data_IF_130249834169
#
_entry.id   IF_130249834169
#
_cell.length_a   1.000
_cell.length_b   1.000
_cell.length_c   1.000
_cell.angle_alpha   90.00
_cell.angle_beta   90.00
_cell.angle_gamma   90.00
#
_symmetry.space_group_name_H-M   'P 1'
#
loop_
_entity.id
_entity.type
_entity.pdbx_description
1 polymer ?
#
# COMPACT_ATOMS: atom_id res chain seq x y z
N UNK A 1 13.04 -9.58 13.13
CA UNK A 1 11.44 -10.52 13.20
C UNK A 1 10.77 -9.15 13.38
N UNK A 2 9.66 -9.16 12.65
CA UNK A 2 7.92 -8.45 12.66
C UNK A 2 6.82 -9.09 13.28
N UNK A 3 6.96 -8.41 14.26
CA UNK A 3 5.48 -8.94 15.18
C UNK A 3 4.46 -8.36 14.81
N UNK A 4 2.80 -8.64 14.38
CA UNK A 4 1.93 -7.83 14.34
C UNK A 4 0.97 -8.57 15.10
N UNK A 5 0.65 -8.14 15.97
CA UNK A 5 -0.58 -8.88 17.48
C UNK A 5 -0.03 -9.96 17.88
N UNK A 6 -0.77 -11.16 17.12
CA UNK A 6 -0.33 -12.89 17.75
C UNK A 6 0.56 -13.04 16.51
N UNK A 7 0.73 -12.47 15.47
CA UNK A 7 1.56 -13.03 14.22
C UNK A 7 2.95 -12.78 14.36
N UNK A 8 3.66 -13.89 14.00
CA UNK A 8 5.24 -13.52 14.40
C UNK A 8 5.94 -14.00 12.90
N UNK A 9 6.62 -13.06 12.12
CA UNK A 9 7.29 -12.98 10.96
C UNK A 9 8.82 -13.01 11.66
N UNK A 10 9.89 -13.94 11.21
CA UNK A 10 10.98 -14.74 11.32
C UNK A 10 12.06 -14.20 9.78
N UNK A 11 12.71 -13.22 9.83
CA UNK A 11 13.99 -13.14 8.63
C UNK A 11 15.16 -13.79 9.52
N UNK A 12 15.57 -14.86 9.53
CA UNK A 12 16.96 -15.67 9.61
C UNK A 12 17.31 -16.59 8.90
N UNK A 13 18.36 -16.82 8.74
CA UNK A 13 19.20 -18.07 8.14
C UNK A 13 19.04 -19.14 8.90
N UNK A 14 18.44 -19.13 9.77
CA UNK A 14 18.56 -20.35 10.78
C UNK A 14 16.83 -20.69 11.07
N UNK A 15 15.84 -19.72 10.41
CA UNK A 15 14.29 -19.08 11.22
C UNK A 15 13.76 -20.09 12.00
N UNK A 16 13.71 -21.44 11.41
CA UNK A 16 12.87 -22.32 11.73
C UNK A 16 13.72 -22.96 13.30
N UNK A 17 15.07 -22.95 13.36
CA UNK A 17 15.82 -23.19 14.87
C UNK A 17 15.57 -21.97 15.72
N UNK A 18 15.71 -20.51 15.09
CA UNK A 18 15.32 -19.65 16.02
C UNK A 18 14.02 -19.52 16.80
N UNK A 19 12.94 -19.87 15.65
CA UNK A 19 11.10 -19.84 16.34
C UNK A 19 11.17 -21.20 17.29
N UNK A 20 11.58 -22.48 16.90
CA UNK A 20 11.97 -23.47 18.25
C UNK A 20 12.29 -22.74 19.14
N UNK A 21 13.08 -22.28 19.06
CA UNK A 21 13.77 -21.71 20.77
C UNK A 21 13.16 -20.77 21.14
N UNK A 22 11.87 -20.02 20.60
CA UNK A 22 11.12 -19.17 21.05
C UNK A 22 10.06 -20.27 21.83
N UNK A 23 9.55 -20.91 20.74
CA UNK A 23 8.73 -22.08 21.19
C UNK A 23 8.68 -22.45 22.83
N UNK A 24 9.98 -22.42 23.21
CA UNK A 24 10.07 -23.39 24.75
C UNK A 24 9.32 -22.02 25.50
N UNK A 25 9.72 -20.84 25.19
CA UNK A 25 9.06 -19.78 26.62
C UNK A 25 8.04 -19.25 25.86
N UNK A 26 7.47 -19.30 24.79
CA UNK A 26 5.97 -18.96 24.28
C UNK A 26 5.11 -19.85 23.84
N UNK A 27 3.77 -19.71 24.03
CA UNK A 27 2.87 -20.82 22.85
C UNK A 27 2.74 -20.37 21.79
N UNK A 28 3.15 -21.32 20.60
CA UNK A 28 2.88 -20.48 19.37
C UNK A 28 2.43 -21.85 18.41
N UNK A 29 1.55 -21.64 17.60
CA UNK A 29 1.47 -22.68 15.99
C UNK A 29 2.83 -23.19 15.92
N UNK A 30 2.28 -24.27 14.97
CA UNK A 30 3.92 -25.18 14.64
C UNK A 30 4.14 -24.30 13.00
N UNK A 31 5.71 -23.58 13.08
CA UNK A 31 6.04 -22.62 12.70
C UNK A 31 5.84 -22.54 10.88
N UNK A 32 5.03 -21.72 10.02
CA UNK A 32 5.35 -22.09 8.31
C UNK A 32 6.07 -21.66 7.98
N UNK A 33 6.88 -22.70 7.23
CA UNK A 33 7.89 -21.70 6.39
C UNK A 33 7.41 -21.34 4.96
N UNK A 34 7.54 -20.05 4.56
CA UNK A 34 7.62 -19.48 3.39
C UNK A 34 8.60 -20.11 2.04
N UNK A 35 8.60 -20.35 1.40
CA UNK A 35 9.53 -20.64 0.63
C UNK A 35 9.55 -20.69 -0.63
N UNK A 36 10.59 -20.81 -1.47
CA UNK A 36 10.09 -20.45 -3.06
C UNK A 36 9.11 -20.96 -3.74
N UNK A 37 7.89 -20.13 -4.14
CA UNK A 37 6.79 -20.82 -4.69
C UNK A 37 5.32 -20.77 -4.17
N UNK A 38 5.04 -21.08 -3.01
CA UNK A 38 3.81 -21.07 -2.17
C UNK A 38 3.47 -19.74 -1.74
N UNK A 39 2.10 -19.04 -2.13
CA UNK A 39 1.89 -18.03 -1.50
C UNK A 39 1.07 -18.23 -0.35
N UNK A 40 1.24 -18.01 0.65
CA UNK A 40 0.77 -17.96 2.07
C UNK A 40 0.06 -16.31 2.58
N UNK A 41 -0.87 -16.44 3.38
CA UNK A 41 -1.42 -15.71 3.97
C UNK A 41 -0.87 -14.75 5.58
N UNK A 42 -0.75 -13.73 5.21
CA UNK A 42 -0.25 -13.05 6.53
C UNK A 42 -1.09 -11.86 6.81
N UNK A 43 -1.70 -11.38 7.79
CA UNK A 43 -2.97 -9.95 8.37
C UNK A 43 -2.96 -9.54 7.03
N UNK A 44 -3.95 -10.02 6.50
CA UNK A 44 -4.93 -10.46 4.99
C UNK A 44 -4.14 -9.66 4.29
N UNK A 45 -3.13 -10.19 3.64
CA UNK A 45 -2.36 -10.11 2.74
C UNK A 45 -1.32 -11.31 2.20
N UNK A 46 -0.78 -11.39 1.23
CA UNK A 46 -0.10 -12.96 0.62
C UNK A 46 1.40 -12.65 -0.25
N UNK A 47 2.07 -13.46 0.82
CA UNK A 47 3.42 -13.31 0.77
C UNK A 47 3.62 -14.53 0.06
N UNK A 48 4.91 -14.34 -0.64
CA UNK A 48 5.65 -15.46 -1.24
C UNK A 48 7.03 -15.13 -1.47
N UNK A 49 8.26 -16.08 -1.50
CA UNK A 49 9.33 -15.95 -1.96
C UNK A 49 9.55 -16.13 -3.26
N UNK A 50 10.18 -15.80 -4.48
CA UNK A 50 10.49 -15.87 -5.69
C UNK A 50 11.46 -15.43 -5.62
N UNK A 51 12.39 -16.34 -6.22
CA UNK A 51 14.07 -15.94 -6.61
C UNK A 51 15.20 -14.97 -6.21
N UNK A 52 14.56 -15.35 -4.38
CA UNK A 52 15.56 -14.34 -3.96
C UNK A 52 14.68 -13.03 -3.38
N UNK A 53 14.01 -12.89 -3.68
CA UNK A 53 12.91 -11.39 -3.61
C UNK A 53 11.35 -12.00 -2.72
N UNK A 54 11.03 -11.20 -1.68
CA UNK A 54 9.86 -11.53 -1.11
C UNK A 54 8.66 -10.38 -1.90
N UNK A 55 7.95 -11.15 -2.11
CA UNK A 55 6.65 -10.34 -3.08
C UNK A 55 5.63 -10.57 -1.80
N UNK A 56 4.98 -9.13 -1.44
CA UNK A 56 4.08 -8.62 -0.86
C UNK A 56 2.95 -8.17 -1.53
N UNK A 57 1.81 -9.36 -2.03
CA UNK A 57 0.56 -8.85 -2.85
C UNK A 57 -1.14 -8.87 -2.03
N UNK A 58 -1.45 -8.04 -2.31
CA UNK A 58 -3.12 -7.46 -1.99
C UNK A 58 -4.02 -8.28 -3.37
N UNK A 59 -3.81 -8.78 -4.11
CA UNK A 59 -4.45 -9.29 -5.46
C UNK A 59 -5.80 -10.03 -5.07
N UNK A 60 -5.85 -10.84 -3.60
CA UNK A 60 -7.15 -11.41 -3.12
C UNK A 60 -7.79 -10.60 -2.43
N UNK A 61 -7.59 -9.39 -1.86
CA UNK A 61 -7.97 -8.32 -0.65
C UNK A 61 -8.82 -7.91 -2.19
N UNK A 62 -8.29 -7.58 -3.18
CA UNK A 62 -8.24 -6.42 -4.24
C UNK A 62 -9.79 -6.73 -5.26
N UNK A 63 -9.97 -8.59 -5.72
CA UNK A 63 -10.49 -8.71 -5.92
C UNK A 63 -11.87 -9.16 -5.53
N UNK A 64 -11.78 -9.70 -3.86
CA UNK A 64 -12.93 -9.32 -3.19
C UNK A 64 -13.26 -8.36 -2.50
N UNK A 65 -12.53 -6.93 -2.62
CA UNK A 65 -13.68 -6.29 -2.78
C UNK A 65 -14.17 -4.91 -4.05
N UNK A 66 -13.46 -5.40 -4.80
CA UNK A 66 -14.09 -4.97 -6.33
C UNK A 66 -14.99 -5.98 -7.07
N UNK A 67 -15.35 -6.88 -5.76
CA UNK A 67 -16.59 -7.44 -6.27
C UNK A 67 -17.98 -6.68 -6.37
N UNK A 68 -18.91 -6.43 -7.23
CA UNK A 68 -19.84 -5.70 -7.29
C UNK A 68 -19.16 -4.12 -7.79
N UNK A 69 -18.29 -3.53 -7.63
CA UNK A 69 -17.68 -2.28 -8.09
C UNK A 69 -18.70 -2.55 -9.95
N UNK A 70 -19.42 -1.70 -10.45
CA UNK A 70 -19.46 -1.87 -12.26
C UNK A 70 -18.12 -0.90 -12.42
N UNK A 71 -17.72 -1.98 -13.51
CA UNK A 71 -16.29 -1.53 -14.22
C UNK A 71 -17.41 -0.74 -15.63
N UNK A 72 -18.13 0.29 -14.88
CA UNK A 72 -18.42 1.50 -16.01
C UNK A 72 -16.78 2.03 -16.11
N UNK A 73 -16.46 1.80 -17.31
CA UNK A 73 -15.01 2.14 -18.01
C UNK A 73 -14.81 3.58 -18.03
N UNK A 74 -15.12 4.71 -17.65
CA UNK A 74 -14.38 5.97 -17.04
C UNK A 74 -13.52 5.96 -16.35
N UNK A 75 -12.71 6.59 -17.25
CA UNK A 75 -11.04 6.64 -16.62
C UNK A 75 -11.65 8.09 -15.49
N UNK A 76 -10.44 7.88 -14.56
CA UNK A 76 -9.90 9.10 -13.32
C UNK A 76 -9.75 10.74 -14.20
N UNK A 77 -9.90 11.39 -14.33
CA UNK A 77 -9.79 12.59 -14.67
C UNK A 77 -9.58 13.94 -13.81
N UNK A 78 -8.84 14.69 -14.12
CA UNK A 78 -8.64 15.79 -12.79
C UNK A 78 -10.19 16.56 -12.08
N UNK A 79 -10.86 16.28 -12.85
CA UNK A 79 -12.26 16.82 -12.36
C UNK A 79 -12.80 15.59 -10.83
N UNK A 80 -12.47 14.67 -11.18
CA UNK A 80 -12.84 13.43 -9.88
C UNK A 80 -12.15 13.95 -8.60
N UNK A 81 -10.81 15.20 -8.83
CA UNK A 81 -10.45 15.66 -7.47
C UNK A 81 -10.79 17.03 -7.14
N UNK A 82 -11.94 17.63 -7.88
CA UNK A 82 -12.15 19.07 -7.67
C UNK A 82 -12.92 19.50 -6.41
N UNK A 83 -12.83 20.40 -5.95
CA UNK A 83 -13.66 21.14 -4.74
C UNK A 83 -15.38 20.55 -5.03
N UNK A 84 -15.81 20.19 -3.93
CA UNK A 84 -17.23 19.70 -3.69
C UNK A 84 -17.84 21.28 -3.67
N UNK A 85 -18.97 21.83 -4.04
CA UNK A 85 -19.73 22.58 -4.18
C UNK A 85 -20.66 22.45 -2.81
N UNK A 86 -21.25 23.77 -2.13
CA UNK A 86 -21.38 23.13 -0.99
C UNK A 86 -22.89 22.39 -1.29
N UNK A 87 -23.73 23.00 -2.22
CA UNK A 87 -25.28 22.50 -2.29
C UNK A 87 -24.72 20.85 -3.00
N UNK A 88 -23.88 20.67 -3.30
CA UNK A 88 -23.57 19.07 -3.68
C UNK A 88 -23.44 18.41 -2.49
N UNK A 89 -23.47 18.45 -1.64
CA UNK A 89 -22.84 17.97 -0.52
C UNK A 89 -24.25 17.08 0.28
N UNK A 90 -23.95 15.71 0.64
CA UNK A 90 -24.76 14.88 0.88
C UNK A 90 -24.11 14.04 1.78
N UNK A 91 -24.87 14.63 3.37
CA UNK A 91 -23.66 13.82 4.16
C UNK A 91 -24.68 12.69 4.38
N UNK A 92 -25.85 11.97 3.69
CA UNK A 92 -26.11 10.45 3.95
C UNK A 92 -25.21 9.93 3.35
N UNK A 93 -24.52 10.11 2.51
CA UNK A 93 -23.69 9.13 1.75
C UNK A 93 -22.02 8.89 2.18
N UNK A 94 -22.09 9.62 3.51
CA UNK A 94 -20.79 9.79 4.99
C UNK A 94 -20.07 8.33 4.61
N UNK A 95 -20.94 7.29 5.54
CA UNK A 95 -20.54 5.95 5.56
C UNK A 95 -20.33 5.19 4.47
N UNK A 96 -20.81 5.51 3.24
CA UNK A 96 -20.08 4.63 2.12
C UNK A 96 -19.00 5.00 1.51
N UNK A 97 -19.20 6.56 1.79
CA UNK A 97 -17.84 7.18 1.30
C UNK A 97 -16.14 6.62 1.88
N UNK A 98 -16.91 6.76 3.42
CA UNK A 98 -15.44 6.40 4.07
C UNK A 98 -14.72 5.18 4.40
N UNK A 99 -16.29 4.20 4.00
CA UNK A 99 -16.03 2.96 3.75
C UNK A 99 -15.08 2.26 2.78
N UNK A 100 -15.60 2.88 1.43
CA UNK A 100 -14.94 2.71 0.13
C UNK A 100 -13.15 3.22 0.19
N UNK A 101 -12.68 4.67 0.83
CA UNK A 101 -11.68 5.31 1.42
C UNK A 101 -11.16 4.53 1.95
N UNK A 102 -11.70 3.95 2.66
CA UNK A 102 -11.18 2.79 3.90
C UNK A 102 -10.54 1.74 2.72
N UNK A 103 -11.25 1.05 2.16
CA UNK A 103 -10.72 -0.08 1.28
C UNK A 103 -9.36 0.44 0.68
N UNK A 104 -9.50 1.71 -0.13
CA UNK A 104 -8.54 2.12 -0.63
C UNK A 104 -7.24 2.54 0.04
N UNK A 105 -7.47 2.69 1.51
CA UNK A 105 -6.47 3.11 2.44
C UNK A 105 -6.07 2.32 2.78
N UNK A 106 -6.18 0.81 2.82
CA UNK A 106 -5.62 -0.50 2.88
C UNK A 106 -4.81 -1.17 1.81
N UNK A 107 -5.08 -0.93 0.43
CA UNK A 107 -4.72 -0.94 -0.87
C UNK A 107 -3.46 -0.24 -0.54
N UNK A 108 -3.13 0.94 -0.10
CA UNK A 108 -2.07 2.08 -0.20
C UNK A 108 -0.99 0.97 0.33
N UNK A 109 -1.38 0.21 1.38
CA UNK A 109 -0.10 -0.21 2.23
C UNK A 109 0.60 -1.44 1.34
N UNK A 110 0.71 -1.68 0.22
CA UNK A 110 1.39 -2.60 -0.75
C UNK A 110 1.20 -1.78 -2.14
N UNK A 111 0.19 -0.82 -2.31
CA UNK A 111 0.21 -0.23 -3.61
C UNK A 111 0.67 1.37 -3.72
N UNK A 112 2.15 1.53 -3.25
CA UNK A 112 2.67 3.11 -3.12
C UNK A 112 1.82 3.79 -4.01
N UNK A 113 2.12 3.34 -4.99
CA UNK A 113 1.05 4.53 -6.39
C UNK A 113 -0.08 4.96 -6.58
N UNK A 114 -1.03 4.34 -5.50
CA UNK A 114 -2.44 4.81 -5.28
C UNK A 114 -2.43 5.82 -4.15
N UNK A 115 -1.19 6.18 -3.39
CA UNK A 115 -1.36 7.11 -2.25
C UNK A 115 -1.92 8.16 -2.46
N UNK A 116 -1.13 9.14 -3.61
CA UNK A 116 -2.02 10.15 -4.09
C UNK A 116 -3.57 10.26 -4.37
N UNK A 117 -4.00 8.60 -4.37
CA UNK A 117 -5.76 9.23 -5.13
C UNK A 117 -6.58 8.66 -2.99
N UNK A 118 -5.71 8.26 -2.95
CA UNK A 118 -6.06 7.51 -1.35
C UNK A 118 -6.06 8.88 -0.49
N UNK A 119 -5.36 10.38 -0.90
CA UNK A 119 -5.01 11.71 -0.15
C UNK A 119 -5.58 12.43 -0.72
N UNK A 120 -5.87 12.16 -1.77
CA UNK A 120 -7.16 13.21 -2.80
C UNK A 120 -8.68 13.31 -2.19
N UNK A 121 -8.89 11.85 -2.64
CA UNK A 121 -10.04 11.12 -2.29
C UNK A 121 -10.63 11.40 -0.65
N UNK A 122 -9.51 11.21 0.47
CA UNK A 122 -9.91 11.38 1.71
C UNK A 122 -10.26 12.35 2.11
N UNK A 123 -9.87 13.96 1.88
CA UNK A 123 -10.32 15.21 1.81
C UNK A 123 -11.80 15.61 2.31
N UNK A 124 -12.92 14.24 0.92
CA UNK A 124 -14.07 14.41 0.94
C UNK A 124 -15.01 13.47 2.19
N UNK A 125 -14.00 12.77 3.16
CA UNK A 125 -14.72 11.62 3.92
C UNK A 125 -15.90 12.58 5.07
N UNK A 126 -15.74 13.88 5.37
CA UNK A 126 -16.52 14.63 6.34
C UNK A 126 -17.66 15.58 5.11
N UNK A 127 -17.90 15.55 4.23
CA UNK A 127 -18.43 16.45 3.18
C UNK A 127 -18.43 15.63 2.05
N UNK A 128 -18.78 14.29 1.79
CA UNK A 128 -19.00 13.37 0.29
C UNK A 128 -20.33 14.37 -0.48
N UNK A 129 -19.80 13.52 -1.83
CA UNK A 129 -21.38 14.24 -2.45
C UNK A 129 -21.18 12.96 -3.46
N UNK A 130 -22.11 12.82 -4.27
CA UNK A 130 -22.37 11.82 -5.25
C UNK A 130 -21.26 11.84 -5.91
N UNK A 131 -20.50 13.07 -6.67
CA UNK A 131 -19.26 13.20 -7.40
C UNK A 131 -18.15 12.39 -6.58
N UNK A 132 -17.95 12.90 -5.17
CA UNK A 132 -16.95 12.22 -5.05
C UNK A 132 -17.10 10.81 -4.58
N UNK A 133 -18.62 10.35 -4.32
CA UNK A 133 -18.28 9.18 -4.33
C UNK A 133 -18.34 7.67 -5.62
N UNK A 134 -18.22 8.85 -6.81
CA UNK A 134 -18.42 8.10 -7.75
C UNK A 134 -16.64 8.24 -8.56
N UNK A 135 -16.10 9.12 -8.31
CA UNK A 135 -14.53 9.47 -7.69
C UNK A 135 -13.95 8.10 -6.85
N UNK A 136 -14.47 7.75 -6.31
CA UNK A 136 -13.68 6.73 -5.54
C UNK A 136 -14.14 5.24 -6.26
N UNK A 137 -15.27 5.04 -6.67
CA UNK A 137 -15.71 4.12 -7.56
C UNK A 137 -14.40 3.98 -8.35
N UNK A 138 -14.28 4.95 -9.25
CA UNK A 138 -12.78 4.77 -10.27
C UNK A 138 -12.00 4.46 -9.81
N UNK A 139 -11.44 4.68 -8.48
CA UNK A 139 -10.35 4.99 -8.34
C UNK A 139 -10.17 3.51 -7.86
N UNK A 140 -10.97 2.84 -7.46
CA UNK A 140 -11.36 1.20 -6.78
C UNK A 140 -10.99 0.54 -8.05
N UNK A 141 -11.62 0.63 -8.69
CA UNK A 141 -11.47 0.47 -10.49
C UNK A 141 -10.15 0.38 -11.06
N UNK A 142 -9.20 1.65 -11.10
CA UNK A 142 -7.99 1.34 -11.27
C UNK A 142 -6.90 1.05 -10.25
N UNK A 143 -7.21 0.79 -9.30
CA UNK A 143 -6.78 -0.13 -8.28
C UNK A 143 -6.50 -1.73 -8.54
N UNK A 144 -7.88 -1.80 -9.04
CA UNK A 144 -8.17 -3.28 -9.55
C UNK A 144 -7.67 -3.64 -10.60
N UNK A 145 -7.65 -2.77 -12.07
CA UNK A 145 -6.79 -2.70 -12.79
C UNK A 145 -5.09 -2.95 -12.92
N UNK A 146 -4.48 -2.33 -12.03
CA UNK A 146 -3.10 -1.80 -11.50
C UNK A 146 -2.41 -2.79 -10.53
N UNK A 147 -3.46 -3.59 -9.74
CA UNK A 147 -2.84 -4.09 -8.58
C UNK A 147 -1.59 -4.97 -8.92
N UNK A 148 -0.62 -4.83 -8.13
CA UNK A 148 0.76 -5.93 -8.57
C UNK A 148 1.36 -5.92 -7.11
N UNK A 149 2.26 -7.18 -6.75
CA UNK A 149 2.98 -7.33 -5.94
C UNK A 149 4.00 -6.09 -5.54
N UNK A 150 4.20 -6.08 -4.38
CA UNK A 150 5.26 -5.13 -4.23
C UNK A 150 6.20 -6.11 -3.94
N UNK A 151 7.52 -5.50 -4.59
CA UNK A 151 8.56 -6.77 -4.60
C UNK A 151 9.82 -5.96 -3.66
N UNK A 152 9.89 -7.03 -2.66
CA UNK A 152 11.58 -6.90 -1.56
C UNK A 152 12.30 -7.45 -2.05
N UNK A 153 13.62 -6.53 -1.83
CA UNK A 153 14.97 -7.26 -2.57
C UNK A 153 15.79 -7.32 -1.12
N UNK A 154 16.82 -8.49 -1.33
CA UNK A 154 17.43 -8.68 -0.31
C UNK A 154 18.56 -7.57 -0.25
N UNK A 155 19.49 -6.95 0.81
CA UNK A 155 20.19 -6.21 0.51
C UNK A 155 21.48 -7.27 0.40
N UNK A 156 22.62 -6.75 -0.49
CA UNK A 156 23.88 -7.35 -0.31
C UNK A 156 24.21 -7.87 1.01
N UNK A 157 25.17 -8.66 0.87
CA UNK A 157 25.74 -9.55 2.02
C UNK A 157 27.08 -8.21 2.68
N UNK A 158 26.71 -7.76 3.77
CA UNK A 158 27.69 -6.59 4.50
C UNK A 158 27.01 -5.12 4.01
N UNK A 159 25.87 -5.22 3.46
CA UNK A 159 25.58 -3.54 3.25
C UNK A 159 24.52 -3.16 4.26
N UNK A 160 24.52 -2.05 4.51
CA UNK A 160 24.01 -1.60 5.47
C UNK A 160 22.55 -0.32 4.79
N UNK A 161 21.49 -1.04 5.24
CA UNK A 161 19.67 -0.56 5.18
C UNK A 161 20.14 0.65 5.23
N UNK A 162 19.56 1.88 3.84
CA UNK A 162 19.24 2.95 4.35
C UNK A 162 17.57 3.14 3.66
N UNK A 163 17.33 4.15 4.99
CA UNK A 163 15.57 4.87 4.39
C UNK A 163 15.83 5.73 3.61
N UNK A 164 15.52 5.88 2.43
CA UNK A 164 15.94 7.28 1.60
C UNK A 164 14.10 7.30 1.47
N UNK A 165 13.94 8.65 1.83
CA UNK A 165 12.74 9.64 1.52
C UNK A 165 12.07 10.38 0.30
N UNK A 166 11.39 10.49 -0.78
CA UNK A 166 11.27 10.81 -1.76
C UNK A 166 9.69 12.08 -1.39
N UNK A 167 10.31 13.35 -1.26
CA UNK A 167 9.59 14.15 -1.05
C UNK A 167 9.05 15.18 -2.27
N UNK A 168 7.69 15.50 -2.24
CA UNK A 168 7.59 16.80 -3.45
C UNK A 168 5.96 17.74 -2.94
N UNK A 169 6.38 18.90 -2.88
CA UNK A 169 5.77 19.80 -2.58
C UNK A 169 5.28 20.79 -4.08
N UNK A 170 3.77 21.10 -3.80
CA UNK A 170 3.08 21.84 -5.01
C UNK A 170 2.23 23.28 -3.82
N UNK A 171 2.44 23.90 -4.46
CA UNK A 171 1.59 25.37 -3.81
C UNK A 171 0.98 26.03 -4.96
N UNK A 172 -0.94 26.12 -5.01
CA UNK A 172 -1.79 26.87 -5.98
C UNK A 172 -1.44 28.28 -5.04
N UNK A 173 -1.15 29.53 -5.91
CA UNK A 173 -1.28 30.81 -5.38
C UNK A 173 -2.49 31.21 -5.37
N UNK A 174 -3.26 30.76 -6.14
CA UNK A 174 -4.75 31.76 -6.60
C UNK A 174 -5.46 30.67 -5.26
N UNK A 175 -5.70 29.79 -4.59
CA UNK A 175 -6.42 29.11 -3.84
C UNK A 175 -5.36 29.14 -2.70
N UNK A 176 -4.32 29.57 -2.42
CA UNK A 176 -3.48 29.73 -1.48
C UNK A 176 -3.64 28.37 -0.87
N UNK A 177 -2.91 27.49 -1.22
CA UNK A 177 -3.22 25.84 -1.21
C UNK A 177 -1.86 25.09 -1.30
N UNK A 178 -1.20 24.27 -0.07
CA UNK A 178 0.02 23.62 -0.59
C UNK A 178 -0.46 22.37 -0.29
N UNK A 179 -0.05 21.14 -1.07
CA UNK A 179 0.32 19.63 -0.65
C UNK A 179 1.31 19.40 -0.54
N UNK A 180 1.85 18.47 -0.30
CA UNK A 180 3.04 17.78 0.12
C UNK A 180 2.82 16.05 0.14
N UNK A 181 3.58 15.49 -0.66
CA UNK A 181 3.73 14.13 -0.66
C UNK A 181 5.22 13.58 -0.34
N UNK A 182 4.76 12.66 0.41
CA UNK A 182 6.39 11.70 0.85
C UNK A 182 5.97 10.19 0.82
N UNK A 183 6.94 9.84 -0.09
CA UNK A 183 6.97 8.58 0.08
C UNK A 183 8.66 7.87 0.38
N UNK A 184 9.22 6.54 0.86
CA UNK A 184 10.27 6.14 1.40
C UNK A 184 10.23 4.98 0.51
N UNK A 185 11.97 4.63 0.72
CA UNK A 185 12.23 3.26 -0.27
C UNK A 185 13.17 2.78 0.68
N UNK A 186 13.10 1.37 1.02
CA UNK A 186 14.78 1.10 1.21
C UNK A 186 15.57 0.56 0.62
N UNK A 187 17.21 0.99 0.53
CA UNK A 187 17.90 0.52 0.06
C UNK A 187 18.77 0.47 0.53
N UNK A 188 19.73 -0.33 -0.37
CA UNK A 188 21.57 -0.60 0.09
C UNK A 188 22.08 0.84 0.13
N UNK A 189 23.19 1.11 0.92
CA UNK A 189 23.81 2.24 0.88
C UNK A 189 25.05 2.57 0.09
N UNK A 190 24.77 1.31 -1.37
CA UNK A 190 25.49 0.90 -2.48
C UNK A 190 24.25 1.70 -3.48
N UNK A 191 23.72 1.84 -3.13
CA UNK A 191 22.61 2.56 -3.99
C UNK A 191 23.07 4.01 -3.95
N UNK A 192 23.00 5.00 -3.08
CA UNK A 192 23.27 5.96 -2.61
C UNK A 192 24.23 6.54 -3.42
N UNK A 193 25.90 6.14 -3.96
CA UNK A 193 26.53 6.56 -5.08
C UNK A 193 26.35 6.14 -6.24
N UNK A 194 25.31 5.86 -7.08
CA UNK A 194 24.66 6.11 -8.05
C UNK A 194 23.62 7.18 -8.28
N UNK A 195 23.15 7.36 -9.80
CA UNK A 195 22.20 8.51 -9.38
C UNK A 195 20.58 7.97 -9.21
N UNK A 196 20.54 7.95 -7.94
CA UNK A 196 19.26 7.91 -7.29
C UNK A 196 17.88 8.10 -7.95
N UNK A 197 17.76 8.83 -9.07
CA UNK A 197 16.76 9.04 -9.75
C UNK A 197 16.47 8.09 -10.98
N UNK A 198 17.25 7.05 -10.75
CA UNK A 198 17.17 5.95 -11.84
C UNK A 198 16.57 4.54 -10.87
N UNK A 199 16.54 4.86 -9.80
CA UNK A 199 15.70 3.47 -8.94
C UNK A 199 14.49 3.79 -9.36
N UNK A 200 13.94 2.16 -9.25
CA UNK A 200 12.47 2.13 -9.55
C UNK A 200 11.46 2.21 -8.58
N UNK A 201 10.26 1.51 -8.36
CA UNK A 201 9.38 1.08 -6.97
C UNK A 201 9.20 0.18 -6.44
N UNK A 202 10.86 -0.81 -6.63
CA UNK A 202 10.77 -1.82 -5.38
C UNK A 202 11.10 -1.51 -4.41
N UNK A 203 11.03 -1.80 -3.17
CA UNK A 203 11.41 -1.69 -1.48
C UNK A 203 10.60 -0.48 -1.42
N UNK A 204 9.82 0.27 -2.04
CA UNK A 204 8.77 1.18 -1.66
C UNK A 204 8.13 0.83 -0.62
N UNK A 205 8.08 1.69 0.35
CA UNK A 205 7.07 1.24 1.85
C UNK A 205 6.53 2.71 2.23
N UNK A 206 5.15 2.59 2.85
CA UNK A 206 4.17 3.54 3.36
C UNK A 206 3.75 3.53 4.64
#
# INVERSE_FOLDING_TARGET
MVMHVDDLFVFAAYAVREIRSLQKHIKTDEPEKIDDGALHAYCGLSVRMSGGELLWDQGQYVQNICAGIEEKGERLTDRDFADIAEGEIDPSLQTEHQEKVGKLGWMVKSQPHLSFLFSALSRHNTKPSRKSLRAVDKALCYAKSTVRPLRLHSLKKGERPVLLGWVDASYDRDKKEGRKGMEFQLVGESALAGDITQLDYDNTVM
#
